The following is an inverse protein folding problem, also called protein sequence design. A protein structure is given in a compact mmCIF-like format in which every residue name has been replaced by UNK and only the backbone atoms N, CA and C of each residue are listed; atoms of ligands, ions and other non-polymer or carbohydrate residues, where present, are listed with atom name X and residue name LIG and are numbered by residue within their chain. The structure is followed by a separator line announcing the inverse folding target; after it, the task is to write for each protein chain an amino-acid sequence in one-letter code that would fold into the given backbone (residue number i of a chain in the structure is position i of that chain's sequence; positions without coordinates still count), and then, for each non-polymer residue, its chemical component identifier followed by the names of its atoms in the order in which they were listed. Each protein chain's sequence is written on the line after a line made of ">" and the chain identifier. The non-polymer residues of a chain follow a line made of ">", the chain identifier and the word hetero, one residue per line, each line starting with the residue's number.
data_IF_496270740420
#
_entry.id   IF_496270740420
#
_cell.length_a   1.000
_cell.length_b   1.000
_cell.length_c   1.000
_cell.angle_alpha   90.00
_cell.angle_beta   90.00
_cell.angle_gamma   90.00
#
_symmetry.space_group_name_H-M   'P 1'
#
loop_
_entity.id
_entity.type
_entity.pdbx_description
1 polymer ?
#
# COMPACT_ATOMS: atom_id res chain seq x y z
N UNK A 1 12.75 4.59 3.83
CA UNK A 1 13.17 4.58 4.96
C UNK A 1 13.85 5.19 5.11
N UNK A 2 15.42 4.92 4.25
CA UNK A 2 16.64 5.19 4.71
C UNK A 2 16.95 7.14 5.11
N UNK A 3 16.33 7.90 4.32
CA UNK A 3 17.01 9.33 4.88
C UNK A 3 16.24 9.34 6.51
N UNK A 4 14.62 8.88 6.26
CA UNK A 4 13.80 9.46 7.64
C UNK A 4 14.27 8.92 8.22
N UNK A 5 14.30 7.88 9.28
CA UNK A 5 14.44 6.62 10.17
C UNK A 5 15.63 5.57 10.09
N UNK A 6 16.30 5.70 9.31
CA UNK A 6 17.44 4.46 9.41
C UNK A 6 19.04 5.05 9.82
N UNK A 7 19.09 5.85 10.55
CA UNK A 7 19.97 6.43 11.31
C UNK A 7 20.29 5.48 12.90
N UNK A 8 21.38 5.07 12.93
CA UNK A 8 20.93 3.87 14.00
C UNK A 8 22.71 4.61 15.37
N UNK A 9 22.14 4.88 16.37
CA UNK A 9 23.25 5.81 17.55
C UNK A 9 22.70 5.05 18.80
N UNK A 10 23.51 5.17 19.51
CA UNK A 10 23.19 5.51 21.07
C UNK A 10 23.76 6.90 21.77
N UNK A 11 23.78 7.00 22.99
CA UNK A 11 23.50 8.20 23.59
C UNK A 11 24.72 8.99 23.77
N UNK A 12 25.57 7.95 23.85
CA UNK A 12 27.43 8.91 23.82
C UNK A 12 27.14 9.68 22.50
N UNK A 13 27.19 9.19 20.91
CA UNK A 13 27.33 9.64 19.82
C UNK A 13 26.00 10.73 19.60
N UNK A 14 25.08 10.50 20.06
CA UNK A 14 24.10 11.67 19.75
C UNK A 14 24.28 12.75 21.32
N UNK A 15 24.83 12.69 22.19
CA UNK A 15 25.51 13.53 23.18
C UNK A 15 26.29 14.25 22.59
N UNK A 16 27.59 14.08 21.26
CA UNK A 16 28.31 14.75 20.91
C UNK A 16 27.59 15.60 19.58
N UNK A 17 26.63 15.15 19.29
CA UNK A 17 25.66 15.85 18.23
C UNK A 17 25.07 17.09 18.65
N UNK A 18 24.33 16.57 19.83
CA UNK A 18 23.62 17.67 20.49
C UNK A 18 24.49 18.64 21.30
N UNK A 19 25.68 18.29 21.64
CA UNK A 19 26.50 19.50 21.63
C UNK A 19 26.84 20.07 20.06
N UNK A 20 27.31 19.23 19.59
CA UNK A 20 27.26 20.12 18.20
C UNK A 20 26.54 21.21 17.33
N UNK A 21 25.08 20.44 17.63
CA UNK A 21 23.91 21.66 18.06
C UNK A 21 23.41 23.09 18.38
N UNK A 22 24.11 22.83 19.79
CA UNK A 22 24.35 23.41 21.11
C UNK A 22 25.23 24.59 20.79
N UNK A 23 26.12 24.22 19.98
CA UNK A 23 27.31 25.16 19.76
C UNK A 23 27.39 25.29 18.29
N UNK A 24 26.14 25.54 17.83
CA UNK A 24 25.60 26.23 16.14
C UNK A 24 26.35 25.87 15.06
N UNK A 25 26.70 24.44 14.70
CA UNK A 25 27.68 24.04 13.90
C UNK A 25 29.05 23.58 14.03
N UNK A 26 29.47 23.49 15.59
CA UNK A 26 30.95 23.89 15.34
C UNK A 26 31.08 21.92 16.04
N UNK A 27 32.08 21.87 16.01
CA UNK A 27 32.44 20.37 16.99
C UNK A 27 34.40 20.36 16.93
N UNK A 28 34.55 19.77 17.88
CA UNK A 28 36.43 19.94 18.15
C UNK A 28 36.88 21.14 17.81
N UNK A 29 36.05 22.38 18.09
CA UNK A 29 37.15 23.50 18.15
C UNK A 29 37.06 23.85 16.10
N UNK A 30 36.57 22.93 15.50
CA UNK A 30 36.22 23.37 13.83
C UNK A 30 34.41 23.32 13.61
N UNK A 31 34.28 24.26 12.81
CA UNK A 31 33.31 25.00 12.43
C UNK A 31 32.85 23.51 10.71
N UNK A 32 31.76 23.02 11.24
CA UNK A 32 31.20 21.98 10.07
C UNK A 32 30.35 22.18 9.33
N UNK A 33 29.19 23.53 10.04
CA UNK A 33 28.02 23.94 9.26
C UNK A 33 28.27 25.59 9.38
N UNK A 34 27.94 26.19 8.70
CA UNK A 34 28.12 27.64 9.03
C UNK A 34 26.78 28.28 10.05
N UNK A 35 27.38 29.47 10.86
CA UNK A 35 26.29 29.77 12.22
C UNK A 35 24.63 29.78 11.20
N UNK A 36 25.01 30.89 10.05
CA UNK A 36 23.92 30.71 9.17
C UNK A 36 22.50 29.87 8.88
N UNK A 37 23.54 28.64 8.21
CA UNK A 37 22.83 27.79 8.02
C UNK A 37 22.44 26.74 8.98
N UNK A 38 23.02 27.08 10.51
CA UNK A 38 22.54 25.94 11.37
C UNK A 38 21.31 26.99 11.59
N UNK A 39 21.61 28.23 11.98
CA UNK A 39 20.12 29.14 12.34
C UNK A 39 18.93 28.60 11.18
N UNK A 40 19.39 28.76 10.04
CA UNK A 40 17.87 28.27 9.06
C UNK A 40 17.49 27.23 9.60
N UNK A 41 18.32 25.95 9.81
CA UNK A 41 17.37 24.93 10.53
C UNK A 41 16.52 25.01 11.30
N UNK A 42 16.87 25.74 12.56
CA UNK A 42 15.90 26.15 13.50
C UNK A 42 14.76 27.53 13.30
N UNK A 43 14.55 28.52 11.76
CA UNK A 43 13.65 29.04 11.61
C UNK A 43 12.32 28.10 11.56
N UNK A 44 11.29 29.21 12.55
CA UNK A 44 9.83 28.99 12.28
C UNK A 44 9.06 28.83 11.08
N UNK A 45 9.56 27.88 10.43
CA UNK A 45 8.55 28.47 8.45
C UNK A 45 7.26 27.64 8.89
N UNK A 46 6.68 26.53 9.37
CA UNK A 46 5.16 26.23 9.24
C UNK A 46 4.65 25.85 10.60
N UNK A 47 3.31 26.61 10.69
CA UNK A 47 3.02 26.91 12.23
C UNK A 47 2.00 26.04 12.57
N UNK A 48 2.19 25.15 13.59
CA UNK A 48 1.75 23.61 14.24
C UNK A 48 0.32 23.83 15.37
N UNK A 49 -0.77 23.81 14.81
CA UNK A 49 -1.79 24.75 15.24
C UNK A 49 -2.19 23.42 16.43
N UNK A 50 -2.27 24.08 17.55
CA UNK A 50 -2.73 23.13 18.93
C UNK A 50 -3.73 23.02 19.07
N UNK A 51 -4.39 21.42 19.24
CA UNK A 51 -5.65 21.32 19.39
C UNK A 51 -6.12 20.21 18.26
N UNK A 52 -5.82 20.22 16.98
CA UNK A 52 -5.87 19.57 15.75
C UNK A 52 -5.38 17.99 15.77
N UNK A 53 -4.74 18.12 16.95
CA UNK A 53 -3.97 16.63 17.20
C UNK A 53 -3.46 16.56 18.86
N UNK A 54 -4.73 15.66 19.40
CA UNK A 54 -4.47 15.45 20.63
C UNK A 54 -2.91 15.94 21.02
N UNK A 55 -2.26 15.01 20.94
CA UNK A 55 -0.87 14.56 20.55
C UNK A 55 0.34 15.79 20.49
N UNK A 56 -0.06 16.94 20.15
CA UNK A 56 0.70 18.40 19.81
C UNK A 56 0.58 19.20 21.17
N UNK A 57 -0.47 18.80 21.87
CA UNK A 57 -0.29 19.55 23.13
C UNK A 57 0.68 19.00 24.26
N UNK A 58 0.80 17.81 24.22
CA UNK A 58 1.86 17.19 24.90
C UNK A 58 2.90 17.05 24.97
N UNK A 59 3.78 17.75 24.28
CA UNK A 59 5.05 17.85 23.70
C UNK A 59 5.44 19.39 24.68
N UNK A 60 4.80 20.10 24.68
CA UNK A 60 4.66 21.54 25.59
C UNK A 60 3.29 21.94 26.08
N UNK A 61 2.85 21.26 27.08
CA UNK A 61 1.36 21.92 28.00
C UNK A 61 1.77 23.11 28.36
N UNK A 62 1.06 24.20 27.95
CA UNK A 62 0.95 25.76 28.43
C UNK A 62 1.90 26.31 27.14
N UNK A 63 2.50 25.73 25.74
CA UNK A 63 2.96 26.29 24.91
C UNK A 63 1.68 27.18 24.07
N UNK A 64 2.04 28.66 23.58
CA UNK A 64 1.27 29.16 23.02
C UNK A 64 1.44 29.23 21.58
N UNK A 65 2.50 28.38 21.08
CA UNK A 65 3.10 28.61 19.74
C UNK A 65 3.94 27.63 19.80
N UNK A 66 3.58 26.40 18.56
CA UNK A 66 4.26 25.47 18.27
C UNK A 66 4.26 25.41 16.61
N UNK A 67 5.57 25.24 16.13
CA UNK A 67 6.36 25.50 14.54
C UNK A 67 7.00 24.54 14.26
N UNK A 68 7.53 23.88 13.08
CA UNK A 68 8.28 23.26 12.35
C UNK A 68 9.44 24.34 11.54
N UNK A 69 10.56 23.60 11.72
CA UNK A 69 11.37 24.39 11.04
C UNK A 69 11.93 22.94 10.22
N UNK A 70 13.52 23.25 9.58
CA UNK A 70 14.17 22.15 8.91
C UNK A 70 14.66 21.22 10.00
N UNK A 71 13.33 20.01 10.06
CA UNK A 71 13.68 18.64 10.34
C UNK A 71 13.41 18.99 12.40
N UNK A 72 12.77 19.53 12.52
CA UNK A 72 13.03 20.50 13.95
C UNK A 72 11.66 21.18 14.58
N UNK A 73 10.65 20.07 15.53
CA UNK A 73 9.79 20.89 16.01
C UNK A 73 10.78 22.07 16.90
N UNK A 74 9.65 23.51 16.73
CA UNK A 74 10.09 24.43 17.73
C UNK A 74 9.00 24.84 18.82
N UNK A 75 9.22 25.39 20.03
CA UNK A 75 8.27 25.76 20.55
C UNK A 75 8.06 26.04 22.02
N UNK A 76 7.61 26.96 22.53
CA UNK A 76 7.53 27.55 24.09
C UNK A 76 7.64 26.55 25.06
N UNK A 77 8.69 26.69 25.84
CA UNK A 77 8.45 25.55 26.79
C UNK A 77 8.77 26.66 28.54
N UNK A 78 8.25 26.53 29.08
CA UNK A 78 8.41 27.50 30.16
C UNK A 78 9.18 29.29 29.68
N UNK A 79 8.89 29.77 28.79
CA UNK A 79 9.19 31.15 28.20
C UNK A 79 10.37 30.60 27.68
N UNK A 80 11.09 29.69 27.50
CA UNK A 80 12.45 29.23 26.72
C UNK A 80 11.80 28.78 25.35
N UNK A 81 12.55 28.82 24.21
CA UNK A 81 12.78 28.20 22.77
C UNK A 81 13.03 26.49 23.48
N UNK A 82 12.23 25.39 22.85
CA UNK A 82 12.69 24.34 22.90
C UNK A 82 12.55 23.63 21.44
N UNK A 83 13.72 22.93 21.05
CA UNK A 83 13.81 22.38 19.81
C UNK A 83 14.02 21.21 20.12
N UNK A 84 12.88 20.24 19.42
CA UNK A 84 13.57 18.99 19.15
C UNK A 84 12.51 18.46 17.96
N UNK A 85 12.72 16.76 18.44
CA UNK A 85 12.40 15.71 17.23
C UNK A 85 12.06 14.23 18.10
N UNK A 86 11.23 13.76 17.62
CA UNK A 86 10.96 12.53 18.09
C UNK A 86 11.24 11.32 17.38
N UNK A 87 11.08 10.17 17.84
CA UNK A 87 10.91 8.82 16.49
C UNK A 87 11.19 7.92 17.00
N UNK A 88 9.69 6.78 16.04
CA UNK A 88 9.42 5.74 16.45
C UNK A 88 9.70 5.20 15.21
N UNK A 89 9.78 3.59 15.62
CA UNK A 89 10.75 2.40 14.08
C UNK A 89 10.35 1.66 15.15
N UNK A 90 9.73 0.36 14.45
CA UNK A 90 9.61 -0.81 14.83
C UNK A 90 10.02 -1.60 16.18
N UNK A 91 9.73 -1.36 17.15
CA UNK A 91 10.59 -1.85 19.06
C UNK A 91 11.29 -0.60 19.65
N UNK A 92 11.61 0.62 19.29
CA UNK A 92 12.12 1.85 19.24
C UNK A 92 11.52 3.20 19.42
N UNK A 93 11.75 3.57 20.74
CA UNK A 93 11.13 5.36 20.70
C UNK A 93 12.29 6.09 20.88
N UNK A 94 12.54 7.28 20.59
CA UNK A 94 13.33 8.19 21.01
C UNK A 94 12.86 9.41 20.96
N UNK A 95 13.58 10.06 21.11
CA UNK A 95 13.70 11.28 21.72
C UNK A 95 14.81 12.36 21.89
N UNK A 96 15.35 13.71 20.82
CA UNK A 96 16.51 14.59 21.18
C UNK A 96 15.66 16.21 21.51
N UNK A 97 16.23 16.61 22.52
CA UNK A 97 15.88 18.08 22.56
C UNK A 97 16.70 19.02 23.48
N UNK A 98 16.35 20.07 22.79
CA UNK A 98 17.57 21.17 23.63
C UNK A 98 16.62 22.60 24.13
N UNK A 99 17.09 22.86 24.92
CA UNK A 99 16.89 24.65 25.41
C UNK A 99 18.38 25.23 25.09
N UNK A 100 18.26 26.09 24.03
CA UNK A 100 19.63 26.53 23.69
C UNK A 100 19.78 27.56 24.50
N UNK A 101 19.13 28.58 25.11
CA UNK A 101 19.31 29.35 26.06
C UNK A 101 20.14 28.94 27.57
N UNK A 102 19.82 27.58 27.86
CA UNK A 102 20.44 26.73 29.29
C UNK A 102 21.35 26.19 28.85
N UNK A 103 22.00 26.17 27.94
CA UNK A 103 22.74 25.30 26.79
C UNK A 103 22.63 23.78 27.33
N UNK A 104 21.25 23.43 27.64
CA UNK A 104 20.78 21.93 27.91
C UNK A 104 20.54 21.15 26.48
N UNK A 105 20.96 20.05 26.36
CA UNK A 105 20.39 19.18 25.73
C UNK A 105 19.92 17.61 26.14
N UNK A 106 19.48 16.92 25.75
CA UNK A 106 18.69 15.59 26.61
C UNK A 106 18.29 14.51 25.57
N UNK A 107 18.77 12.91 25.16
CA UNK A 107 18.81 12.22 24.82
C UNK A 107 17.94 11.03 24.90
N UNK A 108 17.08 10.69 25.37
CA UNK A 108 16.39 9.27 25.20
C UNK A 108 16.13 8.15 24.37
N UNK A 109 16.75 7.24 24.46
CA UNK A 109 16.53 5.74 23.64
C UNK A 109 15.98 5.16 24.34
N UNK A 110 14.62 4.32 23.71
CA UNK A 110 14.00 3.30 24.25
C UNK A 110 13.79 2.45 23.23
N UNK A 111 14.18 0.79 23.83
CA UNK A 111 13.97 -0.34 22.91
C UNK A 111 12.42 -1.01 23.45
N UNK A 112 11.55 -0.40 23.07
CA UNK A 112 10.08 -0.37 23.47
C UNK A 112 8.92 0.68 22.10
N UNK A 113 8.34 -0.42 21.56
CA UNK A 113 7.86 -0.17 20.33
C UNK A 113 6.72 1.61 21.18
N UNK A 114 6.62 2.31 20.59
CA UNK A 114 5.42 3.22 20.79
C UNK A 114 5.42 3.58 22.54
N UNK A 115 6.49 3.84 22.90
CA UNK A 115 6.93 4.03 24.40
C UNK A 115 6.55 5.25 25.03
N UNK A 116 5.56 5.70 26.19
CA UNK A 116 5.32 7.52 26.12
C UNK A 116 7.11 8.07 26.84
N UNK A 117 7.66 7.17 27.35
CA UNK A 117 8.71 7.26 28.80
C UNK A 117 9.82 8.56 27.83
N UNK A 118 10.46 7.85 27.11
CA UNK A 118 11.06 8.79 26.41
C UNK A 118 10.80 10.92 26.47
N UNK A 119 9.23 11.13 25.60
CA UNK A 119 8.40 11.64 25.85
C UNK A 119 8.18 12.79 27.20
N UNK A 120 7.75 11.52 28.08
CA UNK A 120 7.62 12.42 29.99
C UNK A 120 9.01 12.80 30.17
N UNK A 121 9.57 12.00 30.20
CA UNK A 121 11.09 11.99 30.59
C UNK A 121 11.82 13.40 30.41
N UNK A 122 11.60 13.82 28.74
CA UNK A 122 12.07 14.75 28.49
C UNK A 122 11.52 16.26 28.60
N UNK A 123 10.39 15.89 29.14
CA UNK A 123 9.52 17.20 29.65
C UNK A 123 9.61 17.31 31.72
N UNK A 124 9.51 16.33 32.05
CA UNK A 124 10.37 16.19 33.27
C UNK A 124 11.92 17.13 32.68
N UNK A 125 12.85 16.20 32.67
CA UNK A 125 14.01 16.87 32.65
C UNK A 125 14.13 18.94 32.09
N UNK A 126 13.20 18.88 31.62
CA UNK A 126 13.59 20.39 31.54
C UNK A 126 12.66 21.12 32.44
N UNK A 127 11.64 20.95 32.97
CA UNK A 127 11.14 21.20 34.45
C UNK A 127 11.99 21.23 35.44
N UNK A 128 13.09 20.69 35.29
CA UNK A 128 14.17 20.56 36.36
C UNK A 128 14.86 21.09 36.26
N UNK A 129 15.07 22.06 35.15
CA UNK A 129 15.73 23.21 35.04
C UNK A 129 15.24 24.88 34.88
N UNK A 130 13.71 24.76 34.79
CA UNK A 130 12.86 25.92 34.47
C UNK A 130 12.38 25.75 35.21
N UNK A 131 11.77 25.24 36.71
CA UNK A 131 10.85 25.60 37.49
C UNK A 131 11.18 24.94 38.85
N UNK A 132 11.13 25.63 40.07
CA UNK A 132 11.40 24.80 41.05
C UNK A 132 10.65 23.94 41.70
N UNK A 133 9.43 23.59 40.93
CA UNK A 133 8.97 22.35 41.18
C UNK A 133 8.29 21.46 39.91
N UNK A 134 8.85 20.64 39.55
CA UNK A 134 8.27 19.98 38.57
C UNK A 134 7.35 19.28 38.35
N UNK A 135 6.68 19.34 37.58
CA UNK A 135 5.51 18.66 37.21
C UNK A 135 5.85 17.33 37.22
N UNK A 136 4.70 16.74 37.56
CA UNK A 136 4.27 14.77 37.18
C UNK A 136 3.77 14.95 35.58
N UNK A 137 4.89 14.93 34.84
CA UNK A 137 4.83 14.05 33.65
C UNK A 137 4.25 12.65 33.52
N UNK A 138 4.35 12.06 34.62
CA UNK A 138 4.42 10.53 34.30
C UNK A 138 2.83 10.19 34.80
N UNK A 139 1.85 11.22 35.42
CA UNK A 139 0.80 11.06 35.93
C UNK A 139 -0.02 11.93 34.83
N UNK A 140 0.63 12.86 33.95
CA UNK A 140 -0.35 13.47 33.07
C UNK A 140 -0.54 12.30 31.84
N UNK A 141 0.97 11.91 31.45
CA UNK A 141 1.46 11.11 30.16
C UNK A 141 0.13 9.70 30.68
N UNK A 142 0.01 9.29 32.01
CA UNK A 142 -0.94 7.96 31.82
C UNK A 142 -2.17 8.34 31.93
N UNK A 143 -2.86 9.67 32.23
CA UNK A 143 -4.46 10.11 32.25
C UNK A 143 -4.85 10.06 30.39
N UNK A 144 -3.68 10.78 29.88
CA UNK A 144 -3.61 11.33 28.64
C UNK A 144 -4.45 9.59 28.16
N UNK A 145 -2.99 8.66 28.22
CA UNK A 145 -3.20 7.54 27.29
C UNK A 145 -4.21 6.57 27.74
N UNK A 146 -5.13 6.84 29.05
CA UNK A 146 -6.07 6.10 29.74
C UNK A 146 -7.18 6.86 28.82
N UNK A 147 -7.54 7.82 28.95
CA UNK A 147 -8.31 8.73 27.89
C UNK A 147 -8.00 8.08 26.19
N UNK A 148 -7.03 7.81 25.60
CA UNK A 148 -6.56 7.82 24.57
C UNK A 148 -7.27 6.43 24.21
N UNK A 149 -7.18 5.27 24.77
CA UNK A 149 -7.17 4.05 24.90
C UNK A 149 -8.72 4.07 25.28
N UNK A 150 -9.46 4.58 26.17
CA UNK A 150 -10.39 4.39 26.28
C UNK A 150 -11.21 5.12 24.94
N UNK A 151 -10.76 6.33 24.60
CA UNK A 151 -11.80 6.61 23.65
C UNK A 151 -11.63 5.81 22.15
N UNK A 152 -10.37 5.01 21.59
CA UNK A 152 -10.33 3.86 20.92
C UNK A 152 -11.20 2.76 21.25
N UNK A 153 -11.30 2.45 22.26
CA UNK A 153 -12.42 1.57 22.81
C UNK A 153 -13.76 1.74 22.46
N UNK A 154 -14.20 3.08 23.15
CA UNK A 154 -15.65 3.90 22.40
C UNK A 154 -15.71 3.43 21.17
N UNK A 155 -14.75 3.41 20.81
CA UNK A 155 -15.40 4.05 18.92
C UNK A 155 -14.86 2.29 18.36
N UNK A 156 -14.42 1.37 18.99
CA UNK A 156 -14.80 0.26 18.66
C UNK A 156 -15.99 -0.45 19.19
N UNK A 157 -15.86 -0.03 20.13
CA UNK A 157 -17.60 -0.79 20.72
C UNK A 157 -18.67 0.22 19.81
N UNK A 158 -18.91 1.75 19.56
CA UNK A 158 -19.99 1.99 18.47
C UNK A 158 -19.27 1.56 17.44
N UNK A 159 -18.44 0.84 16.56
CA UNK A 159 -18.22 0.36 15.69
C UNK A 159 -19.11 -1.24 15.28
N UNK A 160 -18.50 -1.44 16.40
CA UNK A 160 -19.30 -2.86 16.95
C UNK A 160 -20.92 -3.01 16.72
N UNK A 161 -21.18 -2.07 17.64
CA UNK A 161 -23.03 -2.01 17.74
C UNK A 161 -23.41 -1.05 16.74
N UNK A 162 -22.58 -0.22 15.78
CA UNK A 162 -23.46 -0.22 14.41
C UNK A 162 -22.89 -1.07 13.71
N UNK A 163 -22.44 -2.62 13.37
CA UNK A 163 -22.85 -3.76 12.74
C UNK A 163 -24.38 -4.75 12.49
N UNK A 164 -24.60 -4.44 11.30
CA UNK A 164 -25.98 -5.34 10.98
C UNK A 164 -25.90 -6.51 10.78
N UNK A 165 -26.03 -7.21 11.68
CA UNK A 165 -26.22 -8.50 11.94
C UNK A 165 -26.97 -9.29 11.19
N UNK A 166 -27.04 -10.61 10.58
CA UNK A 166 -27.76 -11.33 9.76
C UNK A 166 -27.46 -11.13 8.41
N UNK A 167 -26.15 -10.18 8.06
CA UNK A 167 -26.73 -9.94 6.50
C UNK A 167 -25.15 -11.22 6.42
N UNK A 168 -25.17 -11.22 4.97
CA UNK A 168 -24.09 -12.09 3.82
C UNK A 168 -23.51 -10.97 3.01
N UNK A 169 -22.26 -11.67 2.39
CA UNK A 169 -21.78 -11.12 1.13
C UNK A 169 -22.71 -11.17 -0.28
N UNK A 170 -22.81 -10.09 -0.93
CA UNK A 170 -23.56 -9.95 -1.97
C UNK A 170 -22.88 -11.05 -3.18
N UNK A 171 -21.56 -11.72 -3.01
CA UNK A 171 -20.87 -12.54 -3.98
C UNK A 171 -20.36 -13.68 -3.05
N UNK A 172 -20.06 -14.61 -4.14
CA UNK A 172 -19.23 -15.82 -3.54
C UNK A 172 -18.06 -15.01 -3.25
N UNK A 173 -17.13 -15.35 -2.17
CA UNK A 173 -16.15 -14.84 -1.62
C UNK A 173 -14.78 -14.38 -2.92
N UNK A 174 -15.18 -15.99 -3.88
CA UNK A 174 -13.74 -15.65 -5.12
C UNK A 174 -14.24 -14.55 -5.79
N UNK A 175 -15.23 -13.91 -5.89
CA UNK A 175 -15.79 -12.65 -7.40
C UNK A 175 -15.05 -11.76 -6.60
N UNK A 176 -14.94 -11.30 -4.78
CA UNK A 176 -14.33 -10.04 -4.72
C UNK A 176 -12.26 -10.46 -5.15
N UNK A 177 -12.36 -11.27 -5.24
CA UNK A 177 -10.52 -11.61 -5.40
C UNK A 177 -10.38 -10.89 -6.83
N UNK A 178 -9.09 -10.29 -6.85
CA UNK A 178 -8.77 -9.44 -7.89
C UNK A 178 -7.66 -8.13 -7.42
N UNK A 179 -7.35 -7.65 -8.07
CA UNK A 179 -6.16 -5.99 -7.95
C UNK A 179 -7.18 -4.95 -8.19
N UNK A 180 -7.11 -4.13 -7.65
CA UNK A 180 -7.70 -2.52 -7.45
C UNK A 180 -6.89 -1.71 -7.37
N UNK A 181 -6.99 -0.50 -8.51
CA UNK A 181 -6.10 0.08 -8.31
C UNK A 181 -5.76 2.09 -8.79
N UNK A 182 -5.54 2.64 -7.94
CA UNK A 182 -4.97 3.87 -7.72
C UNK A 182 -3.74 4.20 -8.50
N UNK A 183 -3.90 5.70 -9.29
CA UNK A 183 -3.14 5.99 -9.87
C UNK A 183 -1.74 6.56 -8.87
N UNK A 184 -2.40 6.81 -7.97
CA UNK A 184 -1.14 7.67 -6.75
C UNK A 184 -1.10 6.67 -5.37
N UNK A 185 -1.90 6.05 -5.25
CA UNK A 185 -1.54 4.86 -4.22
C UNK A 185 -1.10 3.53 -4.55
N UNK A 186 -1.54 3.51 -5.91
CA UNK A 186 -0.97 1.66 -6.35
C UNK A 186 -2.19 1.05 -6.32
N UNK A 187 -1.59 -0.27 -6.11
CA UNK A 187 -2.71 -1.68 -6.23
C UNK A 187 -3.10 -1.94 -4.85
N UNK A 188 -4.13 -2.08 -4.56
CA UNK A 188 -4.57 -3.46 -3.49
C UNK A 188 -4.82 -4.61 -4.26
N UNK A 189 -4.51 -5.56 -3.93
CA UNK A 189 -4.60 -7.19 -4.11
C UNK A 189 -5.91 -7.79 -3.19
N UNK A 190 -6.93 -8.27 -3.89
CA UNK A 190 -7.83 -9.38 -2.69
C UNK A 190 -7.38 -10.50 -2.95
N UNK A 191 -7.01 -11.38 -2.12
CA UNK A 191 -7.05 -12.71 -2.68
C UNK A 191 -7.62 -13.88 -1.62
N UNK A 192 -8.49 -14.84 -2.66
CA UNK A 192 -8.85 -15.76 -1.36
C UNK A 192 -7.92 -16.80 -1.39
N UNK A 193 -7.97 -16.97 0.10
CA UNK A 193 -7.16 -18.05 1.11
C UNK A 193 -8.50 -18.85 1.94
N UNK A 194 -8.43 -20.22 1.85
CA UNK A 194 -9.71 -20.84 2.38
C UNK A 194 -10.86 -20.60 2.36
N UNK A 195 -11.36 -20.04 3.55
CA UNK A 195 -12.74 -19.89 3.76
C UNK A 195 -13.02 -17.99 4.36
N UNK A 196 -11.31 -17.54 3.83
CA UNK A 196 -11.08 -15.81 4.04
C UNK A 196 -10.59 -15.47 3.18
N UNK A 197 -10.98 -13.98 2.86
CA UNK A 197 -10.51 -13.23 1.79
C UNK A 197 -8.90 -12.70 2.84
N UNK A 198 -8.09 -11.97 1.76
CA UNK A 198 -7.23 -11.99 2.21
C UNK A 198 -6.77 -10.23 1.37
N UNK A 199 -6.70 -9.07 2.00
CA UNK A 199 -6.20 -7.93 1.44
C UNK A 199 -3.88 -7.74 1.72
N UNK A 200 -3.85 -7.41 0.14
CA UNK A 200 -2.47 -6.64 0.42
C UNK A 200 -2.12 -5.34 -0.62
N UNK A 201 -1.82 -4.48 0.16
CA UNK A 201 -1.64 -3.27 0.05
C UNK A 201 -0.19 -2.93 0.34
N UNK A 202 0.38 -2.53 -0.61
CA UNK A 202 1.83 -2.32 -0.09
C UNK A 202 2.90 -2.99 0.24
N UNK A 203 3.21 -3.08 1.63
CA UNK A 203 3.78 -4.29 2.56
C UNK A 203 3.39 -4.61 3.63
N UNK A 204 1.65 -4.10 3.49
CA UNK A 204 0.87 -3.95 4.25
C UNK A 204 -0.01 -5.26 4.14
N UNK A 205 -0.32 -6.44 5.01
CA UNK A 205 -1.36 -7.52 4.56
C UNK A 205 -2.40 -7.63 5.52
N UNK A 206 -3.48 -8.22 5.16
CA UNK A 206 -4.54 -9.04 6.58
C UNK A 206 -5.25 -9.80 6.11
N UNK A 207 -5.58 -10.31 7.37
CA UNK A 207 -6.94 -11.55 6.66
C UNK A 207 -8.03 -10.36 6.88
N UNK A 208 -9.21 -11.21 5.95
CA UNK A 208 -10.63 -10.15 6.00
C UNK A 208 -11.62 -11.77 6.50
N UNK A 209 -12.24 -10.72 7.38
CA UNK A 209 -13.44 -11.92 8.28
C UNK A 209 -14.53 -10.76 7.34
N UNK A 210 -15.73 -11.78 7.36
CA UNK A 210 -16.99 -10.89 6.97
C UNK A 210 -17.84 -10.02 8.17
N UNK A 211 -17.73 -8.44 7.70
CA UNK A 211 -18.63 -7.59 8.99
C UNK A 211 -19.89 -7.52 8.80
N UNK A 212 -20.29 -7.04 7.46
CA UNK A 212 -21.95 -6.88 7.01
C UNK A 212 -21.94 -6.64 5.75
N UNK A 213 -22.94 -6.89 5.03
CA UNK A 213 -22.89 -6.48 3.29
C UNK A 213 -21.83 -6.82 2.52
N UNK A 214 -21.39 -6.09 1.80
CA UNK A 214 -19.89 -5.76 1.43
C UNK A 214 -18.98 -5.32 1.65
N UNK A 215 -18.74 -5.55 2.97
CA UNK A 215 -17.98 -4.76 4.01
C UNK A 215 -17.51 -5.81 4.99
N UNK A 216 -16.22 -5.87 4.96
CA UNK A 216 -15.43 -7.03 5.52
C UNK A 216 -14.17 -6.22 6.62
N UNK A 217 -13.79 -7.24 7.58
CA UNK A 217 -13.16 -6.51 8.87
C UNK A 217 -11.66 -7.10 8.45
N UNK A 218 -10.77 -5.94 8.11
CA UNK A 218 -9.29 -6.99 7.98
C UNK A 218 -8.54 -6.87 9.77
N UNK A 219 -8.09 -8.08 10.01
CA UNK A 219 -6.94 -8.30 11.07
C UNK A 219 -5.98 -8.36 10.28
N UNK A 220 -4.78 -6.78 10.81
CA UNK A 220 -3.71 -6.63 9.94
C UNK A 220 -2.40 -7.69 10.24
N UNK A 221 -1.68 -7.51 9.62
CA UNK A 221 -0.66 -8.39 9.97
C UNK A 221 0.66 -7.23 9.79
N UNK A 222 1.57 -7.46 10.99
CA UNK A 222 1.52 -7.55 12.01
C UNK A 222 0.23 -7.23 13.42
N UNK A 223 -0.63 -7.80 13.88
CA UNK A 223 -1.29 -7.69 14.49
C UNK A 223 -1.42 -6.23 15.34
N UNK A 224 0.21 -5.64 15.44
CA UNK A 224 -0.18 -4.19 15.86
C UNK A 224 -0.87 -2.90 15.16
N UNK A 225 -0.67 -3.38 13.74
CA UNK A 225 -1.25 -2.31 13.11
C UNK A 225 -2.99 -2.61 12.88
N UNK A 226 -3.07 -3.14 14.17
CA UNK A 226 -4.84 -3.24 14.20
C UNK A 226 -5.63 -3.84 13.38
N UNK A 227 -7.15 -3.57 13.20
CA UNK A 227 -8.69 -3.58 12.66
C UNK A 227 -8.58 -2.57 11.76
N UNK A 228 -8.77 -2.75 10.01
CA UNK A 228 -9.54 -1.92 9.69
C UNK A 228 -10.68 -2.64 8.81
N UNK A 229 -11.38 -1.45 8.33
CA UNK A 229 -12.72 -1.80 7.40
C UNK A 229 -12.13 -1.56 6.19
N UNK A 230 -12.61 -2.91 5.15
CA UNK A 230 -12.52 -2.87 3.66
C UNK A 230 -13.69 -2.88 3.20
N UNK A 231 -14.35 -2.22 2.28
CA UNK A 231 -15.09 -2.05 1.62
C UNK A 231 -15.19 -2.44 0.22
N UNK A 232 -16.25 -3.14 -0.70
CA UNK A 232 -16.46 -3.42 -1.75
C UNK A 232 -17.43 -2.65 -2.59
N UNK A 233 -17.30 -1.69 -3.30
CA UNK A 233 -18.26 -1.32 -3.87
C UNK A 233 -18.42 -1.66 -5.14
N UNK A 234 -20.00 -2.18 -5.32
CA UNK A 234 -20.83 -3.24 -6.98
C UNK A 234 -20.78 -2.48 -8.26
N UNK A 235 -20.77 -2.64 -9.07
CA UNK A 235 -21.77 -2.08 -10.32
C UNK A 235 -22.95 -2.25 -10.42
N UNK A 236 -24.01 -2.00 -10.95
CA UNK A 236 -25.11 -1.94 -11.54
C UNK A 236 -25.25 -3.78 -11.63
N UNK A 237 -24.12 -4.15 -12.11
CA UNK A 237 -24.39 -5.45 -12.71
C UNK A 237 -23.76 -6.40 -11.58
N UNK A 238 -23.68 -5.86 -10.43
CA UNK A 238 -23.49 -6.77 -9.42
C UNK A 238 -21.75 -7.07 -9.47
N UNK A 239 -20.70 -6.52 -10.50
CA UNK A 239 -19.66 -6.63 -10.32
C UNK A 239 -18.66 -6.23 -9.57
N UNK A 240 -17.77 -6.42 -8.38
CA UNK A 240 -16.58 -5.23 -7.86
C UNK A 240 -16.48 -4.44 -8.81
N UNK A 241 -16.67 -2.98 -8.73
CA UNK A 241 -16.50 -1.93 -8.79
C UNK A 241 -14.71 -1.02 -8.37
N UNK A 242 -14.68 -1.33 -7.29
CA UNK A 242 -14.13 -0.15 -6.18
C UNK A 242 -13.67 -0.69 -5.10
N UNK A 243 -12.84 -0.78 -4.00
CA UNK A 243 -12.29 -1.04 -3.20
C UNK A 243 -12.29 -0.26 -2.13
N UNK A 244 -12.42 0.44 -0.86
CA UNK A 244 -12.24 1.04 -0.17
C UNK A 244 -11.77 0.58 1.31
N UNK A 245 -10.62 1.37 1.66
CA UNK A 245 -9.97 0.90 2.49
C UNK A 245 -9.33 1.73 3.86
N UNK A 246 -9.56 1.80 5.11
CA UNK A 246 -9.28 3.21 5.96
C UNK A 246 -8.01 3.56 5.83
N UNK A 247 -6.88 2.43 5.23
CA UNK A 247 -5.22 2.97 5.56
C UNK A 247 -5.06 4.58 4.44
N UNK A 248 -6.21 4.54 3.00
CA UNK A 248 -5.87 5.35 2.53
C UNK A 248 -7.43 5.71 1.67
N UNK A 249 -8.41 6.64 2.74
CA UNK A 249 -9.11 7.29 2.70
C UNK A 249 -9.98 7.98 1.29
N UNK A 250 -8.96 8.82 0.86
CA UNK A 250 -9.19 9.57 0.08
C UNK A 250 -9.03 8.31 -1.62
N UNK A 251 -8.60 7.71 -1.32
CA UNK A 251 -7.73 6.84 -2.86
C UNK A 251 -9.17 6.22 -3.35
N UNK A 252 -9.43 5.78 -4.88
CA UNK A 252 -9.90 5.14 -5.16
C UNK A 252 -9.65 3.77 -5.93
N UNK A 253 -9.63 2.66 -5.23
CA UNK A 253 -9.45 1.19 -6.03
C UNK A 253 -10.32 1.17 -6.99
N UNK A 254 -10.33 0.94 -8.02
CA UNK A 254 -10.88 0.64 -9.20
C UNK A 254 -10.43 -0.86 -9.52
N UNK A 255 -11.56 -1.52 -9.85
CA UNK A 255 -11.31 -3.36 -10.45
C UNK A 255 -10.50 -3.01 -11.14
N UNK A 256 -9.08 -3.52 -11.65
CA UNK A 256 -8.40 -3.84 -12.47
C UNK A 256 -8.76 -5.23 -13.40
N UNK A 257 -8.95 -5.53 -13.92
CA UNK A 257 -9.20 -6.97 -14.89
C UNK A 257 -7.65 -7.63 -14.67
N UNK A 258 -7.91 -8.86 -14.35
CA UNK A 258 -6.09 -9.43 -14.58
C UNK A 258 -5.62 -9.33 -16.01
N UNK A 259 -4.29 -9.00 -15.92
CA UNK A 259 -3.57 -9.15 -16.96
C UNK A 259 -3.86 -10.17 -17.61
N UNK A 260 -4.02 -10.31 -19.10
CA UNK A 260 -3.93 -11.36 -19.82
C UNK A 260 -3.14 -12.73 -19.90
N UNK A 261 -2.93 -13.58 -19.42
CA UNK A 261 -2.06 -15.10 -18.66
C UNK A 261 -1.55 -14.79 -20.32
N UNK A 262 -0.27 -14.50 -20.27
CA UNK A 262 1.01 -14.85 -21.03
C UNK A 262 1.79 -16.14 -21.33
N UNK A 263 1.24 -16.94 -20.22
CA UNK A 263 1.96 -17.90 -20.25
C UNK A 263 1.91 -19.29 -20.90
N UNK A 264 2.12 -20.04 -21.45
CA UNK A 264 2.13 -21.16 -22.15
C UNK A 264 2.38 -22.44 -21.33
N UNK A 265 1.38 -22.95 -20.79
CA UNK A 265 1.13 -24.34 -20.59
C UNK A 265 2.38 -25.24 -20.94
N UNK A 266 2.35 -25.64 -21.83
CA UNK A 266 3.32 -26.27 -23.31
C UNK A 266 4.30 -25.49 -23.64
N UNK A 267 5.32 -26.20 -24.36
CA UNK A 267 6.42 -25.47 -24.91
C UNK A 267 6.14 -26.19 -26.26
N UNK A 268 5.77 -25.41 -28.00
CA UNK A 268 5.77 -26.51 -29.03
C UNK A 268 7.44 -26.15 -29.58
N UNK A 269 7.63 -26.90 -29.99
CA UNK A 269 8.84 -26.78 -31.27
C UNK A 269 8.72 -25.91 -32.22
N UNK A 270 9.64 -25.26 -33.29
CA UNK A 270 9.73 -24.02 -34.12
C UNK A 270 8.58 -24.83 -34.99
N UNK A 271 9.28 -25.60 -35.92
CA UNK A 271 8.32 -26.85 -36.60
C UNK A 271 6.73 -27.56 -35.85
N UNK A 272 6.66 -27.81 -35.10
CA UNK A 272 4.98 -27.98 -34.12
C UNK A 272 4.36 -26.78 -34.66
N UNK A 273 4.80 -25.38 -33.89
CA UNK A 273 4.36 -24.23 -34.69
C UNK A 273 4.28 -23.89 -36.05
N UNK A 274 4.89 -24.25 -36.63
CA UNK A 274 5.00 -24.00 -38.45
C UNK A 274 3.73 -24.77 -38.79
N UNK A 275 4.04 -26.10 -38.31
CA UNK A 275 2.67 -26.91 -39.07
C UNK A 275 1.40 -26.42 -38.28
N UNK A 276 1.13 -25.63 -37.61
CA UNK A 276 -0.32 -24.89 -36.91
C UNK A 276 -0.34 -23.71 -38.19
N UNK A 277 0.33 -22.99 -38.63
CA UNK A 277 -0.02 -21.92 -39.58
C UNK A 277 -0.81 -22.10 -40.96
N UNK A 278 -1.46 -21.07 -41.36
CA UNK A 278 -2.22 -20.95 -42.66
C UNK A 278 -3.55 -20.65 -42.27
N UNK A 279 -4.10 -20.48 -43.28
CA UNK A 279 -5.53 -19.69 -43.31
C UNK A 279 -6.78 -20.62 -43.52
N UNK A 280 -8.03 -20.79 -42.53
CA UNK A 280 -8.98 -20.84 -41.95
C UNK A 280 -10.29 -20.07 -42.58
N UNK A 281 -11.19 -21.02 -43.68
CA UNK A 281 -12.25 -19.90 -43.77
C UNK A 281 -13.76 -20.80 -42.49
N UNK A 282 -13.70 -20.39 -42.10
CA UNK A 282 -15.21 -19.77 -41.10
C UNK A 282 -16.15 -21.02 -41.84
N UNK A 283 -17.18 -21.71 -41.31
CA UNK A 283 -18.56 -22.29 -41.69
C UNK A 283 -19.40 -21.19 -41.72
N UNK A 284 -20.04 -20.79 -42.57
CA UNK A 284 -20.97 -20.60 -42.58
C UNK A 284 -21.02 -18.81 -42.74
N UNK A 285 -19.92 -18.16 -42.80
CA UNK A 285 -19.25 -16.65 -42.78
C UNK A 285 -18.04 -16.47 -43.84
N UNK A 286 -18.20 -15.66 -44.75
CA UNK A 286 -17.09 -15.73 -45.75
C UNK A 286 -15.53 -14.74 -44.75
N UNK A 287 -15.61 -15.33 -43.79
CA UNK A 287 -14.55 -15.12 -43.19
C UNK A 287 -13.50 -15.68 -42.78
N UNK A 288 -11.72 -15.28 -43.46
CA UNK A 288 -10.87 -16.30 -43.51
C UNK A 288 -10.04 -15.37 -41.93
N UNK A 289 -9.75 -16.64 -41.24
CA UNK A 289 -8.66 -16.38 -39.87
C UNK A 289 -7.44 -16.33 -40.53
N UNK A 290 -6.87 -16.00 -40.37
CA UNK A 290 -5.17 -15.74 -40.75
C UNK A 290 -4.21 -16.51 -39.84
N UNK A 291 -3.40 -17.45 -39.49
CA UNK A 291 -2.89 -18.09 -38.48
C UNK A 291 -1.19 -17.79 -39.22
N UNK A 292 -0.47 -17.17 -38.26
CA UNK A 292 1.09 -16.61 -38.99
C UNK A 292 2.28 -16.93 -37.49
N UNK A 293 3.15 -17.39 -37.76
CA UNK A 293 4.08 -17.20 -37.18
C UNK A 293 5.09 -16.24 -37.04
N UNK A 294 5.06 -15.67 -35.83
CA UNK A 294 5.65 -14.16 -36.08
C UNK A 294 6.86 -14.18 -34.73
N UNK A 295 8.25 -14.43 -35.33
CA UNK A 295 9.16 -14.81 -34.28
C UNK A 295 8.54 -15.77 -33.90
N UNK A 296 8.53 -16.15 -32.35
CA UNK A 296 8.24 -17.49 -31.73
C UNK A 296 6.58 -17.76 -31.33
N UNK A 297 5.80 -17.00 -31.38
CA UNK A 297 4.42 -16.96 -31.37
C UNK A 297 3.71 -17.08 -32.62
N UNK A 298 2.93 -18.25 -32.85
CA UNK A 298 1.47 -17.79 -33.19
C UNK A 298 0.68 -16.68 -33.17
N UNK A 299 0.55 -15.97 -34.14
CA UNK A 299 -0.54 -14.63 -34.30
C UNK A 299 -1.37 -15.06 -35.19
N UNK A 300 -3.19 -14.84 -34.77
CA UNK A 300 -3.92 -14.76 -35.48
C UNK A 300 -4.76 -13.52 -35.85
N UNK A 301 -5.27 -13.70 -36.73
CA UNK A 301 -5.73 -12.09 -37.45
C UNK A 301 -6.89 -12.64 -38.08
N UNK A 302 -8.01 -11.61 -37.61
CA UNK A 302 -9.35 -11.70 -38.07
C UNK A 302 -10.13 -10.61 -38.85
N UNK A 303 -10.26 -10.04 -39.89
CA UNK A 303 -10.50 -9.32 -40.71
C UNK A 303 -11.14 -8.26 -39.65
N UNK A 304 -10.79 -7.05 -40.01
CA UNK A 304 -10.82 -6.13 -39.45
C UNK A 304 -11.15 -5.79 -37.62
N UNK A 305 -9.96 -6.69 -37.05
CA UNK A 305 -9.75 -7.12 -36.13
C UNK A 305 -8.40 -6.79 -35.58
N UNK A 306 -7.66 -6.07 -34.65
CA UNK A 306 -6.33 -6.30 -34.32
C UNK A 306 -5.95 -7.65 -33.94
N UNK A 307 -4.17 -7.89 -33.75
CA UNK A 307 -3.80 -9.32 -34.05
C UNK A 307 -4.06 -10.00 -32.87
N UNK A 308 -4.03 -11.09 -32.50
CA UNK A 308 -3.94 -11.60 -31.52
C UNK A 308 -2.67 -12.82 -30.99
N UNK A 309 -1.89 -12.80 -30.08
CA UNK A 309 -1.08 -13.76 -30.12
C UNK A 309 -1.82 -15.56 -29.11
N UNK A 310 -1.44 -16.33 -29.69
CA UNK A 310 -2.12 -17.69 -29.27
C UNK A 310 -0.87 -18.29 -28.49
N UNK A 311 -1.23 -18.76 -27.29
CA UNK A 311 -0.25 -18.81 -25.91
C UNK A 311 -1.30 -20.16 -25.51
N UNK A 312 -0.21 -21.14 -25.75
CA UNK A 312 -0.25 -22.24 -26.21
C UNK A 312 -0.83 -23.21 -24.64
N UNK A 313 -1.76 -23.95 -24.61
CA UNK A 313 -2.12 -24.23 -23.33
C UNK A 313 -2.10 -25.83 -23.41
N UNK A 314 -2.43 -26.46 -24.92
CA UNK A 314 -2.08 -27.89 -25.52
C UNK A 314 -1.44 -27.75 -26.46
N UNK A 315 -1.13 -28.80 -27.29
CA UNK A 315 -0.58 -29.05 -28.39
C UNK A 315 -1.13 -28.29 -29.57
N UNK A 316 -2.77 -28.38 -29.29
CA UNK A 316 -3.31 -27.88 -30.53
C UNK A 316 -4.42 -26.54 -30.03
N UNK A 317 -4.54 -26.12 -28.90
CA UNK A 317 -5.39 -25.79 -27.98
C UNK A 317 -4.39 -24.23 -27.62
N UNK A 318 -4.75 -23.01 -28.02
CA UNK A 318 -4.41 -21.92 -27.63
C UNK A 318 -5.44 -20.70 -27.05
N UNK A 319 -4.81 -20.29 -26.11
CA UNK A 319 -5.25 -18.88 -25.54
C UNK A 319 -4.97 -18.06 -26.61
N UNK A 320 -5.90 -16.95 -26.19
CA UNK A 320 -6.20 -15.47 -27.31
C UNK A 320 -5.44 -14.86 -26.14
N UNK A 321 -4.26 -13.89 -26.53
CA UNK A 321 -3.98 -12.78 -25.49
C UNK A 321 -4.08 -11.15 -26.66
N UNK A 322 -3.88 -9.92 -25.69
CA UNK A 322 -3.47 -8.92 -26.38
C UNK A 322 -4.62 -8.50 -27.98
N UNK A 323 -5.55 -7.47 -28.12
CA UNK A 323 -4.33 -6.24 -27.29
C UNK A 323 -5.21 -6.08 -25.87
N UNK A 324 -4.23 -4.78 -25.04
CA UNK A 324 -4.60 -4.48 -23.55
C UNK A 324 -6.45 -4.76 -23.75
N UNK A 325 -6.46 -4.82 -22.38
CA UNK A 325 -7.81 -4.80 -21.87
C UNK A 325 -8.68 -5.92 -22.71
N UNK A 326 -8.09 -7.02 -23.65
CA UNK A 326 -9.30 -8.34 -24.25
C UNK A 326 -9.21 -9.24 -22.89
N UNK A 327 -11.29 -9.30 -23.12
CA UNK A 327 -11.01 -10.10 -21.79
C UNK A 327 -10.52 -11.53 -21.93
N UNK A 328 -10.73 -12.69 -20.77
CA UNK A 328 -10.33 -13.69 -20.92
C UNK A 328 -11.54 -14.62 -21.18
N UNK A 329 -11.39 -15.74 -21.81
CA UNK A 329 -12.44 -17.03 -21.91
C UNK A 329 -12.08 -17.25 -23.73
N UNK A 330 -11.18 -16.47 -24.24
CA UNK A 330 -11.35 -17.24 -25.52
C UNK A 330 -10.30 -17.56 -25.92
N UNK A 331 -10.49 -19.41 -27.17
CA UNK A 331 -9.83 -19.90 -27.25
C UNK A 331 -9.53 -20.35 -28.78
N UNK A 332 -8.61 -20.71 -29.26
CA UNK A 332 -8.56 -21.53 -30.78
C UNK A 332 -7.84 -22.90 -30.42
N UNK A 333 -8.70 -23.44 -31.09
CA UNK A 333 -8.58 -25.13 -30.98
C UNK A 333 -8.17 -25.65 -32.24
N UNK A 334 -7.00 -26.31 -32.92
CA UNK A 334 -7.11 -26.48 -33.77
C UNK A 334 -7.39 -27.93 -33.85
N UNK A 335 -7.86 -28.34 -35.15
CA UNK A 335 -8.29 -29.47 -35.78
C UNK A 335 -7.47 -30.63 -36.49
N UNK A 336 -6.81 -31.36 -35.78
CA UNK A 336 -5.70 -32.46 -36.79
C UNK A 336 -6.24 -33.59 -36.93
N UNK A 337 -6.14 -33.88 -38.34
CA UNK A 337 -6.30 -35.35 -39.19
C UNK A 337 -5.11 -35.94 -40.06
N UNK A 338 -4.51 -37.01 -39.08
CA UNK A 338 -3.37 -37.79 -39.68
C UNK A 338 -2.15 -36.73 -39.44
N UNK A 339 -2.23 -36.08 -38.60
CA UNK A 339 -1.10 -35.57 -37.95
C UNK A 339 -0.77 -34.11 -38.34
N UNK A 340 -1.82 -33.66 -39.62
CA UNK A 340 -1.82 -32.21 -40.30
C UNK A 340 -3.13 -31.42 -39.67
N UNK A 341 -2.97 -30.47 -39.05
CA UNK A 341 -4.14 -29.27 -39.17
C UNK A 341 -5.17 -29.42 -40.18
N UNK A 342 -6.25 -29.36 -39.93
CA UNK A 342 -7.28 -29.21 -40.92
C UNK A 342 -8.16 -28.74 -40.88
N UNK A 343 -8.45 -28.01 -39.53
CA UNK A 343 -9.26 -26.81 -39.26
C UNK A 343 -9.00 -26.14 -37.65
N UNK A 344 -10.10 -25.33 -37.45
CA UNK A 344 -9.66 -25.14 -35.90
C UNK A 344 -11.48 -24.55 -36.07
N UNK A 345 -11.49 -24.09 -34.64
CA UNK A 345 -12.32 -23.49 -33.45
C UNK A 345 -12.55 -22.69 -33.01
N UNK A 346 -13.01 -21.16 -33.00
CA UNK A 346 -12.48 -20.44 -32.43
C UNK A 346 -13.80 -20.41 -30.96
N UNK A 347 -13.65 -20.87 -29.67
CA UNK A 347 -14.50 -20.52 -28.83
C UNK A 347 -14.56 -19.03 -28.14
N UNK A 348 -15.41 -18.48 -27.93
CA UNK A 348 -15.11 -17.31 -27.56
C UNK A 348 -16.70 -17.56 -26.04
N UNK A 349 -16.44 -16.21 -25.29
CA UNK A 349 -17.74 -16.56 -24.17
C UNK A 349 -18.71 -16.64 -24.25
N UNK A 350 -19.27 -16.97 -23.40
CA UNK A 350 -20.75 -17.16 -23.64
C UNK A 350 -21.82 -15.81 -23.39
N UNK A 351 -22.30 -15.49 -23.99
CA UNK A 351 -23.78 -16.58 -24.44
C UNK A 351 -23.13 -16.85 -26.78
N UNK A 352 -22.00 -16.13 -26.81
CA UNK A 352 -21.39 -16.86 -28.18
C UNK A 352 -21.51 -17.84 -28.83
N UNK A 353 -21.64 -18.81 -29.58
CA UNK A 353 -21.35 -19.99 -29.94
C UNK A 353 -19.74 -19.59 -30.54
N UNK A 354 -19.24 -21.33 -30.10
CA UNK A 354 -17.79 -21.24 -31.02
C UNK A 354 -17.97 -20.99 -32.77
N UNK A 355 -17.16 -20.39 -33.28
CA UNK A 355 -16.81 -20.63 -34.77
C UNK A 355 -16.02 -21.63 -35.44
N UNK A 356 -16.55 -22.88 -35.91
CA UNK A 356 -16.20 -23.55 -36.58
C UNK A 356 -15.28 -22.78 -37.89
N UNK A 357 -13.82 -23.51 -38.34
CA UNK A 357 -13.45 -23.08 -39.34
C UNK A 357 -12.48 -24.31 -40.15
N UNK A 358 -12.86 -24.38 -41.71
CA UNK A 358 -12.11 -24.94 -42.67
C UNK A 358 -10.75 -24.92 -42.73
N UNK A 359 -9.30 -25.69 -42.52
CA UNK A 359 -8.15 -25.32 -43.39
C UNK A 359 -8.01 -24.97 -44.88
N UNK A 360 -7.65 -23.61 -45.12
CA UNK A 360 -8.03 -23.79 -47.00
C UNK A 360 -6.33 -24.47 -47.59
N UNK A 361 -7.03 -25.50 -48.20
CA UNK A 361 -5.97 -26.18 -49.35
C UNK A 361 -4.61 -25.45 -50.00
N UNK A 362 -3.78 -25.76 -49.37
CA UNK A 362 -1.83 -24.91 -49.92
C UNK A 362 -1.89 -23.59 -49.33
N UNK A 363 -2.78 -23.35 -48.19
CA UNK A 363 -2.54 -22.24 -47.25
C UNK A 363 -1.32 -22.79 -46.28
#
# INVERSE_FOLDING_TARGET
>A
IAPAGSINSNVVDMAQWVRFQLQHGKAGGKQLISEGNHAEMWTANTPIRFGSNPEGNYLAPGANLSSYGMGWFLQDFNGRLAVHHGGNIDGFSAMVAMLPQEKLGVVILSNKDGSPAPVALFAYLFDLYTRDTPRDWSASYKTLLGGMMGGAAAAESALVKARVPGTSASLALEKYAGTYSDSMYGDVTISKVGDNLRVKFGIMQGTLAHWHYDTFRATMEPARLGKQMVRFVLDANGKPEEVKIDAAPDARFRFTPPKADTRAAVTLSPDQLRALTGKFTAEGAPITLDVQLVGDALKLTVPGQPAYTLVAVTPTRFRLTGPPGMPDGFYFEFTMEGGKVVGATLEQPAPRPPLKAKKVAGS
#
